data_IF_106092327614
#
_entry.id   IF_106092327614
#
_cell.length_a   1.000
_cell.length_b   1.000
_cell.length_c   1.000
_cell.angle_alpha   90.00
_cell.angle_beta   90.00
_cell.angle_gamma   90.00
#
_symmetry.space_group_name_H-M   'P 1'
#
loop_
_entity.id
_entity.type
_entity.pdbx_description
1 polymer ?
#
# COMPACT_ATOMS: atom_id res chain seq x y z
N UNK A 1 20.25 -7.21 23.95
CA UNK A 1 19.87 -6.74 22.77
C UNK A 1 19.22 -7.86 22.04
N UNK A 2 18.17 -8.07 22.26
CA UNK A 2 16.96 -9.17 21.28
C UNK A 2 17.50 -9.44 19.65
N UNK A 3 17.89 -10.03 19.41
CA UNK A 3 18.74 -10.16 18.12
C UNK A 3 17.52 -10.74 16.95
N UNK A 4 16.40 -9.88 16.88
CA UNK A 4 15.13 -10.33 15.67
C UNK A 4 16.00 -10.23 14.12
N UNK A 5 16.68 -9.15 14.51
CA UNK A 5 17.40 -8.67 13.22
C UNK A 5 19.06 -8.60 12.64
N UNK A 6 19.53 -9.52 11.88
CA UNK A 6 21.18 -9.36 11.33
C UNK A 6 21.40 -7.44 11.23
N UNK A 7 22.34 -7.58 11.71
CA UNK A 7 23.82 -5.86 11.76
C UNK A 7 23.43 -5.22 10.27
N UNK A 8 22.85 -4.48 10.17
CA UNK A 8 23.16 -3.94 8.90
C UNK A 8 24.25 -3.41 8.27
N UNK A 9 24.94 -2.90 7.22
CA UNK A 9 26.18 -2.40 7.05
C UNK A 9 25.92 -1.26 6.40
N UNK A 10 26.85 0.06 7.16
CA UNK A 10 26.17 1.70 6.50
C UNK A 10 26.50 1.46 5.26
N UNK A 11 25.82 2.19 4.09
CA UNK A 11 26.16 2.40 2.79
C UNK A 11 27.09 3.40 2.62
N UNK A 12 28.14 3.47 1.85
CA UNK A 12 29.17 4.53 1.62
C UNK A 12 27.78 5.52 0.51
N UNK A 13 29.05 6.19 -0.07
CA UNK A 13 28.01 6.83 -1.31
C UNK A 13 28.34 6.52 -2.73
N UNK A 14 28.81 5.08 -2.97
CA UNK A 14 28.52 4.66 -3.89
C UNK A 14 27.14 3.68 -3.87
N UNK A 15 27.08 2.78 -2.68
CA UNK A 15 25.98 2.01 -2.28
C UNK A 15 25.25 2.86 -2.35
N UNK A 16 24.95 4.19 -1.66
CA UNK A 16 23.93 5.46 -1.99
C UNK A 16 23.58 5.05 -3.45
N UNK A 17 24.13 5.73 -4.52
CA UNK A 17 24.71 6.00 -5.69
C UNK A 17 23.96 4.47 -6.76
N UNK A 18 23.93 3.64 -5.96
CA UNK A 18 23.34 2.49 -6.45
C UNK A 18 22.09 1.99 -6.20
N UNK A 19 22.00 2.34 -4.71
CA UNK A 19 20.20 2.40 -4.79
C UNK A 19 19.44 3.37 -5.12
N UNK A 20 19.59 4.27 -5.56
CA UNK A 20 19.02 5.33 -6.17
C UNK A 20 18.85 5.23 -7.69
N UNK A 21 20.02 5.06 -8.08
CA UNK A 21 19.65 4.13 -9.44
C UNK A 21 19.00 2.57 -10.01
N UNK A 22 18.67 1.72 -8.65
CA UNK A 22 18.26 0.65 -8.78
C UNK A 22 16.57 1.41 -8.20
N UNK A 23 16.00 2.28 -7.96
CA UNK A 23 14.62 2.96 -7.60
C UNK A 23 14.40 3.50 -9.35
N UNK A 24 15.37 3.99 -9.43
CA UNK A 24 14.97 4.70 -10.64
C UNK A 24 15.12 3.98 -12.13
N UNK A 25 15.50 2.79 -12.27
CA UNK A 25 15.33 1.21 -12.77
C UNK A 25 14.00 1.04 -12.95
N UNK A 26 13.62 0.60 -11.11
CA UNK A 26 12.56 0.35 -11.39
C UNK A 26 11.27 1.13 -11.80
N UNK A 27 11.48 2.49 -11.37
CA UNK A 27 10.57 3.29 -12.10
C UNK A 27 10.56 3.12 -13.58
N UNK A 28 11.40 3.24 -14.23
CA UNK A 28 11.47 2.90 -15.50
C UNK A 28 10.84 1.85 -16.03
N UNK A 29 10.89 0.70 -15.47
CA UNK A 29 10.34 -0.53 -15.73
C UNK A 29 8.59 -0.74 -15.34
N UNK A 30 8.08 -0.04 -14.31
CA UNK A 30 7.14 0.35 -14.01
C UNK A 30 6.30 0.89 -15.45
N UNK A 31 6.70 2.10 -15.51
CA UNK A 31 6.33 2.67 -16.35
C UNK A 31 6.12 2.45 -17.97
N UNK A 32 7.01 1.55 -18.22
CA UNK A 32 7.57 0.45 -19.34
C UNK A 32 6.23 -0.11 -19.43
N UNK A 33 6.14 -0.70 -18.57
CA UNK A 33 4.93 -1.94 -18.51
C UNK A 33 3.27 -1.06 -18.30
N UNK A 34 3.23 0.20 -18.56
CA UNK A 34 1.96 0.75 -18.43
C UNK A 34 1.35 1.05 -17.16
N UNK A 35 2.20 1.38 -16.26
CA UNK A 35 1.63 1.42 -14.64
C UNK A 35 1.79 3.24 -14.81
N UNK A 36 0.90 4.18 -14.31
CA UNK A 36 0.83 5.55 -14.18
C UNK A 36 1.83 6.45 -13.26
N UNK A 37 2.22 5.38 -12.48
CA UNK A 37 3.25 6.07 -11.32
C UNK A 37 3.83 5.04 -10.63
N UNK A 38 4.72 5.46 -9.47
CA UNK A 38 5.10 5.24 -8.45
C UNK A 38 4.78 5.60 -7.37
N UNK A 39 4.90 4.84 -6.28
CA UNK A 39 4.72 5.24 -4.67
C UNK A 39 6.32 5.20 -4.17
N UNK A 40 6.64 5.85 -3.63
CA UNK A 40 8.38 5.61 -2.66
C UNK A 40 8.24 5.19 -1.10
N UNK A 41 8.72 4.61 -0.80
CA UNK A 41 8.39 3.63 0.56
C UNK A 41 9.04 4.14 1.56
N UNK A 42 9.01 5.53 2.08
CA UNK A 42 9.79 6.34 3.24
C UNK A 42 9.00 5.94 4.80
N UNK A 43 8.42 4.85 4.72
CA UNK A 43 7.76 4.80 6.39
C UNK A 43 8.52 2.91 6.71
N UNK A 44 7.96 2.69 7.79
CA UNK A 44 7.97 1.27 8.75
C UNK A 44 9.16 0.84 8.77
N UNK A 45 10.22 1.96 8.93
CA UNK A 45 11.17 0.99 9.42
C UNK A 45 12.35 0.15 7.89
N UNK A 46 11.97 0.88 6.55
CA UNK A 46 12.40 0.22 6.07
C UNK A 46 13.54 1.65 5.33
N UNK A 47 14.76 1.58 4.28
CA UNK A 47 15.68 1.83 3.70
C UNK A 47 15.45 3.99 4.09
N UNK A 48 14.39 4.23 2.97
CA UNK A 48 14.04 5.36 3.20
C UNK A 48 13.69 6.44 4.18
N UNK A 49 12.92 5.41 4.89
CA UNK A 49 12.38 5.71 6.25
C UNK A 49 13.63 5.48 7.28
N UNK A 50 14.42 4.54 7.16
CA UNK A 50 16.26 4.56 8.06
C UNK A 50 17.01 5.89 8.10
N UNK A 51 16.97 6.53 6.57
CA UNK A 51 17.27 7.59 6.16
C UNK A 51 16.69 8.90 7.06
N UNK A 52 15.63 9.10 7.09
CA UNK A 52 14.63 10.21 7.97
C UNK A 52 15.00 10.07 9.07
N UNK A 53 14.80 9.14 10.07
CA UNK A 53 14.84 8.69 10.91
C UNK A 53 16.32 9.42 12.03
N UNK A 54 16.09 9.80 12.83
CA UNK A 54 17.20 10.41 13.37
C UNK A 54 17.92 9.91 14.51
N UNK A 55 17.06 8.30 15.12
CA UNK A 55 17.26 7.47 15.71
C UNK A 55 18.46 6.40 14.91
N UNK A 56 17.76 6.47 13.50
CA UNK A 56 18.83 5.27 12.56
C UNK A 56 19.52 5.81 11.91
N UNK A 57 19.60 7.17 11.07
CA UNK A 57 20.47 7.73 10.80
C UNK A 57 21.77 8.56 11.55
N UNK A 58 22.69 7.71 11.97
CA UNK A 58 24.14 8.59 12.61
C UNK A 58 24.91 8.93 11.73
N UNK A 59 25.02 9.59 10.25
CA UNK A 59 25.39 9.49 9.68
C UNK A 59 26.20 10.92 10.22
N UNK A 60 27.17 11.27 9.72
CA UNK A 60 28.38 12.76 9.39
C UNK A 60 28.26 13.54 8.48
N UNK A 61 28.05 12.69 7.48
CA UNK A 61 28.47 13.50 5.79
C UNK A 61 26.72 14.03 5.30
N UNK A 62 26.77 14.00 4.09
CA UNK A 62 26.03 14.88 3.30
C UNK A 62 24.30 14.26 3.46
N UNK A 63 23.84 12.89 4.18
CA UNK A 63 23.21 12.03 3.75
C UNK A 63 22.88 12.16 5.88
N UNK A 64 23.39 12.50 6.75
CA UNK A 64 23.16 12.42 7.80
C UNK A 64 22.84 13.99 8.39
N UNK A 65 22.59 14.19 9.54
CA UNK A 65 22.67 15.28 10.97
C UNK A 65 20.77 16.02 10.18
N UNK A 66 21.18 17.04 9.39
CA UNK A 66 19.44 17.71 9.38
C UNK A 66 18.52 16.83 8.62
N UNK A 67 17.15 16.99 8.72
CA UNK A 67 16.21 16.95 8.11
C UNK A 67 16.48 16.78 6.56
N UNK A 68 17.02 18.17 6.08
CA UNK A 68 17.29 18.20 4.89
C UNK A 68 18.31 17.37 3.98
N UNK A 69 19.19 17.15 4.93
CA UNK A 69 20.70 15.59 4.60
C UNK A 69 19.86 14.19 4.73
N UNK A 70 18.91 14.18 6.09
CA UNK A 70 18.45 13.07 5.67
C UNK A 70 17.71 12.57 4.61
N UNK A 71 16.71 13.58 4.19
CA UNK A 71 15.52 13.39 2.93
C UNK A 71 16.38 13.33 1.60
N UNK A 72 17.81 13.82 1.68
CA UNK A 72 18.33 14.08 0.34
C UNK A 72 18.46 12.74 -0.21
N UNK A 73 18.42 11.63 0.24
CA UNK A 73 18.30 10.86 -0.65
C UNK A 73 16.99 10.20 -1.51
N UNK A 74 15.99 10.72 -0.86
CA UNK A 74 14.66 10.83 -1.50
C UNK A 74 14.68 11.58 -3.05
N UNK A 75 15.30 13.04 -2.95
CA UNK A 75 15.80 13.95 -3.90
C UNK A 75 16.46 13.36 -5.17
N UNK A 76 17.57 12.92 -4.75
CA UNK A 76 18.38 12.00 -5.16
C UNK A 76 17.95 10.95 -6.22
N UNK A 77 16.78 9.78 -5.33
CA UNK A 77 15.91 9.03 -6.77
C UNK A 77 14.75 10.63 -7.36
N UNK A 78 13.94 10.91 -6.96
CA UNK A 78 13.18 11.46 -7.84
C UNK A 78 13.55 12.29 -9.16
N UNK A 79 15.33 12.89 -8.60
CA UNK A 79 16.00 13.01 -9.97
C UNK A 79 15.96 12.39 -10.90
N UNK A 80 16.85 10.98 -10.16
CA UNK A 80 17.24 9.93 -11.19
C UNK A 80 15.75 9.26 -11.38
N UNK A 81 14.85 9.19 -11.32
CA UNK A 81 13.34 8.96 -12.07
C UNK A 81 13.27 9.59 -12.96
N UNK A 82 13.07 10.73 -12.96
CA UNK A 82 12.41 11.70 -13.97
C UNK A 82 14.34 11.85 -15.05
N UNK A 83 15.22 11.94 -14.73
CA UNK A 83 16.21 11.63 -15.57
C UNK A 83 16.01 10.53 -16.80
N UNK A 84 14.95 9.62 -16.15
CA UNK A 84 14.80 8.55 -17.14
C UNK A 84 13.18 8.12 -17.71
N UNK A 85 12.62 9.49 -17.41
CA UNK A 85 11.28 9.36 -17.57
C UNK A 85 10.94 10.38 -17.21
N UNK A 86 10.89 11.21 -19.05
CA UNK A 86 10.91 12.64 -19.17
C UNK A 86 8.96 13.13 -19.42
N UNK A 87 8.40 12.02 -19.19
CA UNK A 87 6.98 11.84 -19.10
C UNK A 87 6.27 12.39 -17.88
N UNK A 88 5.95 14.03 -18.44
CA UNK A 88 5.27 14.29 -16.90
C UNK A 88 4.14 13.96 -16.19
N UNK A 89 3.11 13.29 -16.88
CA UNK A 89 2.12 12.84 -16.79
C UNK A 89 2.19 11.21 -15.39
N UNK A 90 3.79 10.66 -15.58
CA UNK A 90 3.90 10.30 -14.86
C UNK A 90 4.23 10.35 -13.34
N UNK A 91 3.58 9.66 -11.97
CA UNK A 91 3.22 10.39 -10.80
C UNK A 91 4.29 9.61 -10.74
N UNK A 92 4.71 10.54 -9.07
CA UNK A 92 5.63 10.06 -8.18
C UNK A 92 4.84 10.80 -6.93
N UNK A 93 4.54 9.42 -5.96
CA UNK A 93 4.07 9.73 -4.72
C UNK A 93 5.08 9.13 -3.64
N UNK A 94 5.00 9.58 -2.34
CA UNK A 94 5.96 8.75 -1.54
C UNK A 94 5.17 8.87 -0.26
N UNK A 95 5.44 7.21 0.68
CA UNK A 95 4.80 7.05 1.92
C UNK A 95 5.62 7.38 2.89
N UNK A 96 5.16 8.08 4.06
CA UNK A 96 5.49 8.42 4.99
C UNK A 96 5.16 7.75 6.38
N UNK A 97 6.24 7.87 7.36
CA UNK A 97 5.60 7.78 8.89
C UNK A 97 5.03 8.99 9.73
N UNK A 98 4.09 9.04 10.54
CA UNK A 98 3.29 9.89 10.71
C UNK A 98 4.15 10.34 12.38
N UNK A 99 4.83 9.42 12.75
CA UNK A 99 5.42 9.38 14.38
C UNK A 99 6.49 8.36 13.72
N UNK A 100 7.69 8.50 14.61
CA UNK A 100 8.27 7.47 14.80
C UNK A 100 8.34 7.56 16.47
N UNK A 101 7.55 6.50 16.80
CA UNK A 101 7.30 6.43 18.24
C UNK A 101 8.14 6.06 19.26
N UNK A 102 9.93 6.00 18.51
CA UNK A 102 10.62 6.25 19.25
C UNK A 102 10.73 7.73 20.14
N UNK A 103 11.63 7.41 21.38
CA UNK A 103 11.88 8.81 22.48
C UNK A 103 12.24 10.50 21.32
N UNK A 104 12.63 10.12 20.32
CA UNK A 104 12.92 11.01 19.46
C UNK A 104 12.16 11.80 17.83
N UNK A 105 10.75 10.91 17.78
CA UNK A 105 10.41 11.26 16.61
C UNK A 105 10.06 12.90 16.07
N UNK A 106 9.91 12.86 14.73
CA UNK A 106 10.07 14.16 14.06
C UNK A 106 9.22 15.28 15.06
N UNK A 107 9.97 15.89 15.72
CA UNK A 107 9.50 17.68 15.93
C UNK A 107 8.40 17.96 14.88
N UNK A 108 7.38 18.96 15.20
CA UNK A 108 7.04 19.65 14.36
C UNK A 108 7.61 20.78 13.56
N UNK A 109 8.72 21.05 13.92
CA UNK A 109 9.30 21.89 13.19
C UNK A 109 10.03 21.25 12.04
N UNK A 110 10.84 19.71 12.19
CA UNK A 110 11.58 18.80 11.28
C UNK A 110 10.23 18.09 10.30
N UNK A 111 9.23 17.99 10.98
CA UNK A 111 7.73 17.41 10.40
C UNK A 111 7.37 18.99 8.79
N UNK A 112 7.91 20.36 9.02
CA UNK A 112 7.29 21.25 8.48
C UNK A 112 8.53 21.72 7.32
N UNK A 113 9.76 21.05 7.72
CA UNK A 113 11.05 21.51 6.93
C UNK A 113 11.01 20.44 6.05
N UNK A 114 10.57 18.88 6.74
CA UNK A 114 9.74 17.85 5.55
C UNK A 114 9.42 17.90 4.74
N UNK A 115 8.20 19.24 4.87
CA UNK A 115 7.01 19.20 4.28
C UNK A 115 7.75 19.90 2.86
N UNK A 116 8.92 21.07 3.18
CA UNK A 116 9.26 22.52 2.35
C UNK A 116 10.26 20.92 1.21
N UNK A 117 10.88 20.14 1.55
CA UNK A 117 11.56 19.38 1.01
C UNK A 117 10.70 18.78 0.00
N UNK A 118 9.65 17.97 0.27
CA UNK A 118 9.19 17.06 -0.62
C UNK A 118 8.38 18.05 -1.51
N UNK A 119 7.81 19.24 -1.69
CA UNK A 119 7.17 20.48 -2.18
C UNK A 119 8.26 20.90 -3.34
N UNK A 120 9.59 20.98 -2.55
CA UNK A 120 11.29 21.23 -3.29
C UNK A 120 10.94 20.03 -4.69
N UNK A 121 11.12 18.86 -4.01
CA UNK A 121 11.41 17.68 -5.16
C UNK A 121 10.16 17.81 -6.34
N UNK A 122 9.15 17.81 -5.68
CA UNK A 122 8.20 17.77 -6.59
C UNK A 122 7.00 16.95 -6.54
N UNK A 123 7.31 15.82 -5.11
CA UNK A 123 6.64 14.87 -5.17
C UNK A 123 4.86 15.11 -5.36
N UNK A 124 4.34 14.16 -6.43
CA UNK A 124 3.24 14.55 -6.79
C UNK A 124 1.84 14.40 -5.57
N UNK A 125 2.25 13.31 -4.61
CA UNK A 125 1.85 13.36 -3.06
C UNK A 125 2.27 12.12 -1.87
N UNK A 126 1.70 12.44 -0.96
CA UNK A 126 2.22 12.01 0.57
C UNK A 126 1.34 11.31 0.65
N UNK A 127 1.77 9.76 1.10
CA UNK A 127 0.70 9.08 2.10
C UNK A 127 0.88 9.06 3.14
N UNK A 128 0.44 9.53 4.27
CA UNK A 128 0.53 9.62 5.58
C UNK A 128 0.16 8.01 6.22
N UNK A 129 1.18 7.55 6.34
CA UNK A 129 0.98 6.22 7.46
C UNK A 129 1.83 6.38 8.52
N UNK A 130 1.77 5.38 10.00
CA UNK A 130 2.73 5.01 10.79
C UNK A 130 2.90 3.65 11.59
N UNK A 131 3.93 4.09 12.42
CA UNK A 131 4.51 2.42 13.28
C UNK A 131 6.01 2.54 12.56
N UNK A 132 6.62 0.90 12.67
CA UNK A 132 7.59 0.86 12.57
C UNK A 132 7.52 -1.18 13.07
N UNK A 133 8.19 -1.57 12.31
CA UNK A 133 8.05 -3.02 12.68
C UNK A 133 8.82 -3.28 13.63
N UNK A 134 10.05 -2.46 14.49
CA UNK A 134 10.76 -2.46 15.62
C UNK A 134 9.27 -1.78 17.16
N UNK A 135 8.43 -1.21 16.88
CA UNK A 135 7.47 -0.62 17.49
C UNK A 135 6.44 -0.38 15.88
N UNK A 136 5.45 -1.26 16.38
CA UNK A 136 3.99 -1.39 15.84
C UNK A 136 3.19 -0.35 15.64
N UNK A 137 3.03 0.81 15.70
CA UNK A 137 2.37 2.27 15.85
C UNK A 137 0.82 1.56 15.49
N UNK A 138 0.40 0.83 15.43
CA UNK A 138 -0.94 0.15 14.81
C UNK A 138 -1.31 -0.93 16.54
N UNK A 139 -0.62 -1.03 16.88
CA UNK A 139 -0.88 -1.85 18.55
C UNK A 139 -1.18 -0.82 19.67
N UNK A 140 -0.47 0.40 19.54
CA UNK A 140 -0.92 1.35 20.31
C UNK A 140 -2.23 1.64 20.18
N UNK A 141 -2.33 2.00 18.71
CA UNK A 141 -4.24 2.94 18.11
C UNK A 141 -5.03 2.14 18.79
N UNK A 142 -5.04 0.80 18.49
CA UNK A 142 -5.77 -0.08 19.04
C UNK A 142 -6.19 -0.33 20.65
N UNK A 143 -5.18 -0.47 21.09
CA UNK A 143 -4.88 -0.61 22.88
C UNK A 143 -5.33 0.83 23.73
N UNK A 144 -5.04 2.12 22.80
CA UNK A 144 -5.27 3.51 23.87
C UNK A 144 -7.31 3.34 23.78
N UNK A 145 -7.02 3.86 25.23
CA UNK A 145 -8.06 4.66 25.82
C UNK A 145 -9.36 4.87 24.51
N UNK A 146 -10.65 4.52 24.81
CA UNK A 146 -11.92 4.34 24.15
C UNK A 146 -12.69 5.58 23.85
N UNK A 147 -12.15 6.78 23.08
CA UNK A 147 -12.74 7.93 23.12
C UNK A 147 -13.35 8.00 21.55
N UNK A 148 -14.56 7.74 20.95
CA UNK A 148 -15.51 8.37 19.45
C UNK A 148 -14.72 7.93 18.73
N UNK A 149 -16.11 7.48 17.76
CA UNK A 149 -15.58 7.22 16.09
C UNK A 149 -15.54 7.75 15.30
N UNK A 150 -14.52 8.58 15.36
CA UNK A 150 -13.86 9.50 14.92
C UNK A 150 -12.09 9.05 14.99
N UNK A 151 -11.52 9.01 16.22
CA UNK A 151 -10.78 8.84 16.47
C UNK A 151 -10.28 7.14 16.45
N UNK A 152 -11.48 6.28 15.67
CA UNK A 152 -11.35 4.71 15.27
C UNK A 152 -11.14 4.45 13.91
N UNK A 153 -11.15 5.44 13.11
CA UNK A 153 -10.89 5.56 11.73
C UNK A 153 -9.52 5.80 10.64
N UNK A 154 -9.11 6.76 11.90
CA UNK A 154 -8.02 8.08 11.39
C UNK A 154 -7.03 7.80 12.26
N UNK A 155 -5.77 6.60 12.89
CA UNK A 155 -5.08 6.82 12.81
C UNK A 155 -4.07 7.64 13.61
N UNK A 156 -3.78 8.59 12.03
CA UNK A 156 -2.82 9.59 11.96
C UNK A 156 -3.37 10.66 11.45
N UNK A 157 -4.49 10.79 12.30
CA UNK A 157 -5.47 12.34 12.09
C UNK A 157 -4.16 13.65 12.79
N UNK A 158 -3.81 13.07 13.69
CA UNK A 158 -2.76 14.52 14.50
C UNK A 158 -1.79 14.85 13.76
N UNK A 159 -1.09 14.27 13.77
CA UNK A 159 -0.03 14.12 12.82
C UNK A 159 -0.38 14.59 11.22
N UNK A 160 -1.33 13.90 10.57
CA UNK A 160 -2.11 15.13 9.20
C UNK A 160 -2.39 16.50 9.70
N UNK A 161 -3.04 16.94 10.90
CA UNK A 161 -3.24 18.35 11.08
C UNK A 161 -1.76 19.06 11.15
N UNK A 162 -0.86 18.49 11.31
CA UNK A 162 0.66 19.12 11.57
C UNK A 162 1.54 19.26 10.21
N UNK A 163 1.15 18.12 9.47
CA UNK A 163 1.81 18.18 8.87
C UNK A 163 1.36 19.24 6.81
N UNK A 164 -0.29 18.47 6.47
CA UNK A 164 -1.15 18.93 5.64
C UNK A 164 -1.49 20.08 5.32
N UNK A 165 -0.85 21.42 6.03
CA UNK A 165 -1.11 22.68 6.66
C UNK A 165 0.08 23.29 5.58
N UNK A 166 1.17 22.48 5.62
CA UNK A 166 2.52 22.96 4.79
C UNK A 166 2.86 22.58 3.58
N UNK A 167 1.90 21.66 3.28
CA UNK A 167 1.74 20.90 1.48
C UNK A 167 0.60 21.59 1.06
N UNK A 168 1.15 22.44 -0.30
CA UNK A 168 0.51 23.41 -1.16
C UNK A 168 0.31 23.08 -2.55
N UNK A 169 1.40 21.95 -2.94
CA UNK A 169 1.57 21.65 -4.28
C UNK A 169 1.04 20.34 -4.38
N UNK A 170 1.92 18.95 -3.32
CA UNK A 170 1.55 17.95 -2.95
C UNK A 170 0.41 17.48 -2.34
N UNK A 171 -0.07 16.48 -2.86
CA UNK A 171 -1.41 15.95 -2.50
C UNK A 171 -1.40 15.03 -1.10
N UNK A 172 -2.09 15.67 0.28
CA UNK A 172 -1.81 14.67 1.35
C UNK A 172 -3.04 13.47 0.80
N UNK A 173 -2.91 12.46 1.41
CA UNK A 173 -3.36 11.28 1.28
C UNK A 173 -3.42 10.45 2.96
N UNK A 174 -4.30 9.92 3.24
CA UNK A 174 -4.32 9.41 4.78
C UNK A 174 -4.82 7.65 4.51
N UNK A 175 -3.85 7.31 5.26
CA UNK A 175 -4.17 5.60 5.36
C UNK A 175 -4.95 5.46 6.55
N UNK A 176 -5.14 4.06 6.96
CA UNK A 176 -5.04 3.49 8.79
C UNK A 176 -6.33 3.60 9.64
N UNK A 177 -7.36 2.40 9.15
CA UNK A 177 -8.45 2.17 9.83
C UNK A 177 -9.49 2.76 9.43
N UNK A 178 -9.65 3.07 8.24
CA UNK A 178 -10.76 3.48 7.16
C UNK A 178 -11.79 2.27 7.27
N UNK A 179 -12.81 2.39 7.49
CA UNK A 179 -13.84 0.75 7.05
C UNK A 179 -15.25 1.93 6.83
N UNK A 180 -15.58 2.90 7.00
CA UNK A 180 -17.15 3.44 6.86
C UNK A 180 -16.58 4.77 5.75
N UNK A 181 -17.40 4.57 4.78
CA UNK A 181 -17.91 6.24 4.13
C UNK A 181 -17.84 7.04 5.01
N UNK A 182 -18.47 7.31 6.05
CA UNK A 182 -18.87 8.36 6.71
C UNK A 182 -16.98 8.91 7.29
N UNK A 183 -16.48 7.80 8.03
CA UNK A 183 -15.25 8.29 8.25
C UNK A 183 -14.39 8.84 6.88
N UNK A 184 -14.22 7.59 5.98
CA UNK A 184 -13.40 8.37 4.85
C UNK A 184 -14.06 9.60 4.72
N UNK A 185 -15.06 9.91 4.57
CA UNK A 185 -15.69 11.17 3.94
C UNK A 185 -15.27 12.34 5.32
N UNK A 186 -15.52 12.19 6.22
CA UNK A 186 -15.08 13.41 7.43
C UNK A 186 -13.71 13.88 7.81
N UNK A 187 -12.99 13.14 7.16
CA UNK A 187 -11.41 12.66 6.93
C UNK A 187 -11.35 13.67 5.62
N UNK A 188 -12.32 13.99 4.71
CA UNK A 188 -11.66 14.38 3.49
C UNK A 188 -12.03 15.65 4.04
N UNK A 189 -13.79 16.35 4.87
CA UNK A 189 -14.40 17.10 5.24
C UNK A 189 -13.43 18.14 6.13
N UNK A 190 -12.52 17.48 6.90
CA UNK A 190 -12.00 18.06 7.60
C UNK A 190 -11.13 18.73 7.45
N UNK A 191 -10.20 18.60 5.92
CA UNK A 191 -9.20 19.26 5.31
C UNK A 191 -7.88 18.46 5.41
N UNK A 192 -8.26 17.58 6.39
CA UNK A 192 -6.59 16.78 6.99
C UNK A 192 -5.81 15.96 6.00
N UNK A 193 -6.77 15.72 4.58
CA UNK A 193 -6.43 15.18 3.83
C UNK A 193 -7.23 15.05 2.50
N UNK A 194 -6.45 14.88 1.37
CA UNK A 194 -7.54 14.78 -0.20
C UNK A 194 -7.98 13.53 -0.55
N UNK A 195 -7.08 12.78 0.02
CA UNK A 195 -7.32 10.93 -0.72
C UNK A 195 -7.12 10.33 0.52
N UNK A 196 -8.22 8.99 0.35
CA UNK A 196 -8.12 8.23 1.55
C UNK A 196 -7.55 6.65 1.04
N UNK A 197 -6.56 6.03 1.74
CA UNK A 197 -5.81 5.01 1.27
C UNK A 197 -6.18 3.83 1.92
N UNK A 198 -7.11 2.81 1.24
CA UNK A 198 -7.64 1.32 2.01
C UNK A 198 -6.56 0.20 1.75
N UNK A 199 -5.94 -0.71 2.46
CA UNK A 199 -5.41 -2.08 2.19
C UNK A 199 -6.59 -3.26 2.60
N UNK A 200 -6.28 -3.82 3.49
CA UNK A 200 -7.14 -4.71 4.40
C UNK A 200 -8.38 -4.90 3.77
N UNK A 201 -9.10 -3.81 4.07
CA UNK A 201 -10.46 -3.87 3.10
C UNK A 201 -10.29 -3.82 1.52
N UNK A 202 -10.04 -3.53 0.51
CA UNK A 202 -9.76 -3.47 -0.65
C UNK A 202 -8.89 -5.24 -0.84
N UNK A 203 -8.17 -5.64 0.11
CA UNK A 203 -8.13 -7.33 -0.19
C UNK A 203 -9.77 -7.86 -0.54
N UNK A 204 -10.24 -7.84 0.40
CA UNK A 204 -11.72 -8.52 1.02
C UNK A 204 -12.91 -7.96 -0.26
N UNK A 205 -13.09 -6.70 -0.56
CA UNK A 205 -13.69 -6.22 -1.45
C UNK A 205 -12.90 -5.31 -2.81
N UNK A 206 -12.05 -5.97 -3.88
CA UNK A 206 -11.67 -4.58 -4.50
C UNK A 206 -12.82 -3.74 -5.18
N UNK A 207 -13.96 -3.81 -5.01
CA UNK A 207 -14.84 -2.72 -5.69
C UNK A 207 -15.22 -1.66 -4.45
N UNK A 208 -14.82 -2.10 -3.15
CA UNK A 208 -15.20 -1.19 -2.74
C UNK A 208 -15.46 0.36 -2.70
N UNK A 209 -14.11 1.29 -3.17
CA UNK A 209 -14.51 2.40 -3.54
C UNK A 209 -15.50 2.71 -4.48
N UNK A 210 -15.70 2.25 -5.52
CA UNK A 210 -16.97 2.23 -6.43
C UNK A 210 -18.03 2.27 -5.96
N UNK A 211 -18.21 1.06 -4.87
CA UNK A 211 -19.48 0.90 -3.95
C UNK A 211 -19.82 1.91 -3.20
N UNK A 212 -18.99 2.59 -2.64
CA UNK A 212 -18.63 3.37 -1.58
C UNK A 212 -19.50 4.77 -2.55
N UNK A 213 -18.74 5.22 -3.13
CA UNK A 213 -18.72 6.61 -4.27
C UNK A 213 -20.08 6.52 -4.85
N UNK A 214 -20.55 5.37 -5.32
CA UNK A 214 -22.14 5.10 -5.80
C UNK A 214 -23.09 4.71 -4.88
N UNK A 215 -22.94 4.53 -3.31
CA UNK A 215 -23.83 4.50 -2.35
C UNK A 215 -23.79 3.11 -2.19
N UNK A 216 -23.65 2.23 -2.88
CA UNK A 216 -24.37 1.29 -2.89
C UNK A 216 -23.82 0.03 -1.63
N UNK A 217 -22.67 0.45 -0.91
CA UNK A 217 -22.12 -0.10 0.29
C UNK A 217 -21.91 1.30 1.79
N UNK A 218 -22.36 1.38 2.75
CA UNK A 218 -21.84 1.98 3.85
C UNK A 218 -20.40 2.07 3.86
N UNK A 219 -19.96 1.16 3.71
CA UNK A 219 -18.65 0.72 4.42
C UNK A 219 -17.92 -0.64 3.93
N UNK A 220 -16.82 -1.39 4.33
CA UNK A 220 -16.06 -2.51 4.02
C UNK A 220 -16.84 -3.63 5.02
N UNK A 221 -16.71 -4.52 3.83
CA UNK A 221 -17.13 -5.99 4.56
C UNK A 221 -16.29 -6.38 6.22
N UNK A 222 -17.59 -6.88 6.95
CA UNK A 222 -17.43 -7.57 8.42
C UNK A 222 -16.62 -8.66 8.33
N UNK A 223 -15.46 -8.55 7.92
CA UNK A 223 -14.47 -9.63 8.12
C UNK A 223 -14.25 -10.45 9.94
N UNK A 224 -14.59 -11.63 9.90
CA UNK A 224 -14.64 -12.12 11.23
C UNK A 224 -13.18 -12.41 11.67
N UNK A 225 -11.83 -12.52 11.08
CA UNK A 225 -10.72 -12.60 11.41
C UNK A 225 -10.82 -11.58 12.62
N UNK A 226 -10.08 -11.49 14.19
CA UNK A 226 -9.80 -10.13 15.19
C UNK A 226 -8.88 -9.26 14.52
N UNK A 227 -9.68 -7.75 14.49
CA UNK A 227 -8.67 -7.05 13.54
C UNK A 227 -7.04 -6.46 14.45
N UNK A 228 -7.30 -6.83 15.78
CA UNK A 228 -5.68 -6.63 16.40
C UNK A 228 -5.07 -7.90 15.83
N UNK A 229 -5.40 -9.20 15.07
CA UNK A 229 -4.32 -10.16 14.86
C UNK A 229 -4.24 -9.32 13.24
N UNK A 230 -2.87 -8.51 13.51
CA UNK A 230 -2.30 -8.00 12.45
C UNK A 230 -1.79 -9.03 11.44
N UNK A 231 -1.05 -10.11 11.62
CA UNK A 231 -0.24 -10.93 11.18
C UNK A 231 -1.46 -12.09 10.58
N UNK A 232 -2.17 -12.08 10.88
CA UNK A 232 -3.02 -12.94 10.46
C UNK A 232 -4.50 -12.14 8.97
N UNK A 233 -4.49 -10.74 9.71
CA UNK A 233 -4.91 -10.32 8.59
C UNK A 233 -4.33 -9.53 7.69
N UNK A 234 -2.95 -9.62 7.63
CA UNK A 234 -1.91 -9.16 6.36
C UNK A 234 -1.60 -10.94 5.28
N UNK A 235 -1.84 -11.33 6.49
CA UNK A 235 -1.61 -13.03 5.74
C UNK A 235 -3.04 -13.09 4.35
N UNK A 236 -3.98 -13.30 5.75
CA UNK A 236 -5.33 -12.92 4.69
C UNK A 236 -5.39 -12.00 3.68
N UNK A 237 -5.36 -10.62 3.30
CA UNK A 237 -5.16 -10.23 2.54
C UNK A 237 -4.17 -10.46 1.25
N UNK A 238 -3.25 -10.86 1.39
CA UNK A 238 -2.28 -11.65 1.01
C UNK A 238 -3.14 -12.75 -0.20
N UNK A 239 -3.33 -13.71 0.50
CA UNK A 239 -3.94 -14.94 0.01
C UNK A 239 -5.53 -14.46 -1.06
N UNK A 240 -5.89 -13.13 -0.51
CA UNK A 240 -7.21 -13.03 -1.47
C UNK A 240 -6.29 -12.16 -2.71
N UNK A 241 -5.38 -11.18 -2.68
CA UNK A 241 -4.87 -10.58 -3.53
C UNK A 241 -4.23 -12.17 -4.68
N UNK A 242 -3.94 -13.19 -4.03
CA UNK A 242 -3.06 -14.05 -4.73
C UNK A 242 -4.44 -14.72 -5.54
N UNK A 243 -5.23 -14.55 -4.93
CA UNK A 243 -6.64 -15.49 -5.76
C UNK A 243 -7.02 -14.59 -6.84
N UNK A 244 -7.14 -13.21 -6.79
CA UNK A 244 -7.36 -11.97 -7.57
C UNK A 244 -6.21 -12.14 -9.21
N UNK A 245 -5.27 -12.33 -7.97
CA UNK A 245 -4.08 -12.63 -9.72
C UNK A 245 -4.31 -13.41 -10.54
N UNK A 246 -4.91 -15.04 -10.02
CA UNK A 246 -4.81 -16.28 -10.51
C UNK A 246 -6.59 -16.03 -11.40
N UNK A 247 -7.63 -14.93 -11.12
CA UNK A 247 -8.62 -15.10 -11.62
C UNK A 247 -9.27 -15.84 -10.85
N UNK A 248 -9.08 -16.27 -9.65
CA UNK A 248 -10.49 -16.85 -8.69
C UNK A 248 -10.62 -16.11 -7.75
N UNK A 249 -11.97 -16.59 -6.86
CA UNK A 249 -13.21 -16.18 -6.12
C UNK A 249 -12.25 -15.64 -5.09
N UNK A 250 -12.01 -14.22 -4.38
CA UNK A 250 -12.16 -14.18 -3.10
C UNK A 250 -12.57 -15.07 -1.78
N UNK A 251 -11.77 -15.24 -1.16
CA UNK A 251 -12.16 -16.03 -0.08
C UNK A 251 -13.24 -14.85 0.43
N UNK A 252 -14.38 -15.71 1.11
CA UNK A 252 -15.46 -14.50 2.02
C UNK A 252 -15.17 -14.57 3.26
N UNK A 253 -14.27 -13.86 4.16
CA UNK A 253 -13.62 -13.69 5.74
C UNK A 253 -14.86 -13.40 6.41
N UNK A 254 -16.36 -13.26 5.90
CA UNK A 254 -17.54 -12.79 6.87
C UNK A 254 -18.09 -13.85 7.37
N UNK A 255 -17.87 -15.02 6.12
CA UNK A 255 -18.58 -16.31 6.52
C UNK A 255 -17.48 -16.88 7.72
N UNK A 256 -18.06 -17.56 8.86
CA UNK A 256 -17.19 -17.94 9.80
C UNK A 256 -16.86 -19.35 9.69
N UNK A 257 -16.99 -20.23 8.28
CA UNK A 257 -16.30 -21.52 8.12
C UNK A 257 -15.54 -21.12 7.09
N UNK A 258 -15.46 -20.33 6.03
CA UNK A 258 -14.71 -19.58 5.25
C UNK A 258 -13.08 -19.17 5.73
N UNK A 259 -13.31 -18.93 7.05
CA UNK A 259 -12.70 -18.33 8.17
C UNK A 259 -12.06 -19.36 8.98
N UNK A 260 -12.77 -20.22 9.07
CA UNK A 260 -11.99 -21.85 9.68
C UNK A 260 -11.10 -22.11 8.91
N UNK A 261 -11.48 -22.08 7.59
CA UNK A 261 -10.89 -23.07 6.22
C UNK A 261 -9.59 -22.23 6.11
N UNK A 262 -9.82 -20.83 5.99
CA UNK A 262 -8.47 -20.51 6.02
C UNK A 262 -7.61 -20.38 7.01
N UNK A 263 -7.97 -20.50 8.05
CA UNK A 263 -6.87 -20.57 9.25
C UNK A 263 -6.53 -22.15 9.34
N UNK A 264 -7.23 -23.03 8.79
CA UNK A 264 -6.81 -24.55 8.54
C UNK A 264 -5.70 -24.71 7.95
N UNK A 265 -5.77 -23.88 6.30
CA UNK A 265 -4.94 -23.54 5.04
C UNK A 265 -3.40 -23.00 5.54
N UNK A 266 -3.82 -21.98 6.77
CA UNK A 266 -2.99 -20.56 6.66
C UNK A 266 -1.81 -21.94 7.76
N UNK A 267 -2.29 -22.45 9.25
CA UNK A 267 -1.58 -23.66 9.54
C UNK A 267 -1.04 -24.28 8.61
N UNK A 268 -0.75 -25.14 7.40
CA UNK A 268 -0.50 -25.97 7.30
C UNK A 268 0.00 -25.50 6.29
N UNK A 269 0.30 -24.06 5.30
CA UNK A 269 1.51 -23.13 4.83
C UNK A 269 2.13 -22.74 5.32
N UNK A 270 2.21 -22.48 6.98
CA UNK A 270 2.96 -22.16 7.72
C UNK A 270 3.97 -22.98 8.17
N UNK A 271 3.64 -24.63 8.23
CA UNK A 271 4.00 -25.87 8.97
C UNK A 271 5.18 -26.23 7.62
N UNK A 272 4.60 -26.51 6.63
CA UNK A 272 5.48 -26.75 5.12
C UNK A 272 6.54 -25.67 5.33
N UNK A 273 5.81 -24.23 5.00
CA UNK A 273 7.16 -23.36 4.88
C UNK A 273 8.20 -23.44 6.01
N UNK A 274 7.86 -23.37 7.08
CA UNK A 274 8.84 -23.64 8.08
C UNK A 274 9.92 -24.70 8.14
N UNK A 275 9.27 -25.99 7.63
CA UNK A 275 9.87 -27.49 6.96
C UNK A 275 11.21 -26.93 5.53
N UNK A 276 10.87 -26.41 4.83
CA UNK A 276 11.82 -25.86 3.76
C UNK A 276 12.54 -25.02 3.85
N UNK A 277 12.39 -24.24 4.79
CA UNK A 277 13.30 -23.13 5.61
C UNK A 277 14.20 -24.10 6.56
N UNK A 278 14.26 -25.07 7.03
CA UNK A 278 15.19 -25.85 7.82
C UNK A 278 15.86 -26.52 6.71
N UNK A 279 15.46 -26.84 5.55
CA UNK A 279 16.02 -27.21 4.26
C UNK A 279 16.83 -26.25 3.21
N UNK A 280 17.04 -25.26 3.71
CA UNK A 280 17.31 -23.57 2.91
C UNK A 280 16.64 -23.46 1.80
N UNK A 281 14.89 -23.58 1.79
CA UNK A 281 14.49 -23.86 0.61
C UNK A 281 13.15 -22.64 1.13
N UNK A 282 13.68 -21.32 0.41
CA UNK A 282 12.51 -20.00 0.41
C UNK A 282 11.74 -20.29 -0.43
N UNK A 283 10.64 -20.50 -0.17
CA UNK A 283 9.29 -20.23 -0.94
C UNK A 283 8.35 -19.05 -0.98
N UNK A 284 9.07 -17.88 -1.77
CA UNK A 284 8.32 -16.51 -1.43
C UNK A 284 6.81 -16.63 -2.08
N UNK A 285 5.58 -15.80 -1.47
CA UNK A 285 4.42 -15.79 -1.85
C UNK A 285 3.40 -16.22 -0.69
N UNK A 286 2.18 -16.15 -1.38
CA UNK A 286 1.07 -16.70 -0.48
C UNK A 286 0.23 -17.25 -0.76
N UNK A 287 -0.59 -18.45 -0.51
CA UNK A 287 -1.01 -20.12 -0.66
C UNK A 287 -2.30 -19.65 -1.51
N UNK A 288 -2.70 -20.47 -2.48
CA UNK A 288 -4.38 -20.34 -3.20
C UNK A 288 -4.68 -21.38 -2.38
N UNK A 289 -5.74 -20.57 -1.30
CA UNK A 289 -7.20 -21.44 -0.76
C UNK A 289 -7.71 -21.69 -2.07
N UNK A 290 -8.04 -23.16 -2.07
CA UNK A 290 -9.13 -23.97 -3.36
C UNK A 290 -10.73 -24.08 -2.77
N UNK A 291 -11.24 -23.48 -3.52
CA UNK A 291 -12.75 -23.81 -3.14
C UNK A 291 -13.04 -24.73 -3.95
N UNK A 292 -13.86 -25.50 -3.41
CA UNK A 292 -14.63 -26.53 -3.50
C UNK A 292 -15.37 -26.56 -4.03
N UNK A 293 -15.40 -27.18 -5.85
CA UNK A 293 -16.36 -27.16 -6.54
C UNK A 293 -16.60 -26.18 -7.62
N UNK A 294 -14.93 -25.79 -7.97
CA UNK A 294 -14.52 -24.74 -9.10
C UNK A 294 -14.10 -25.29 -10.33
N UNK A 295 -15.16 -26.04 -11.08
CA UNK A 295 -15.41 -25.58 -12.36
C UNK A 295 -15.52 -24.39 -12.69
N UNK A 296 -14.14 -23.61 -13.18
CA UNK A 296 -13.97 -22.63 -14.03
C UNK A 296 -15.31 -21.40 -14.02
N UNK A 297 -15.14 -20.75 -12.80
CA UNK A 297 -16.10 -19.38 -12.63
C UNK A 297 -14.86 -18.07 -13.30
N UNK A 298 -15.47 -18.12 -14.76
CA UNK A 298 -14.84 -16.98 -15.63
C UNK A 298 -15.07 -16.13 -15.76
N UNK A 299 -14.01 -15.10 -15.26
CA UNK A 299 -14.44 -13.81 -15.04
C UNK A 299 -14.27 -13.00 -16.27
N UNK A 300 -15.03 -12.06 -16.99
CA UNK A 300 -15.04 -11.52 -18.19
C UNK A 300 -13.77 -10.75 -18.04
N UNK A 301 -13.21 -10.33 -18.92
CA UNK A 301 -11.99 -9.51 -19.22
C UNK A 301 -12.79 -8.16 -20.27
N UNK A 302 -13.43 -7.28 -20.21
CA UNK A 302 -13.68 -6.23 -20.80
C UNK A 302 -12.30 -5.12 -21.20
N UNK A 303 -11.58 -5.43 -22.29
CA UNK A 303 -10.37 -4.70 -22.77
C UNK A 303 -11.36 -3.91 -23.50
N UNK A 304 -10.58 -2.08 -22.61
CA UNK A 304 -10.83 -0.58 -23.06
C UNK A 304 -9.78 -0.11 -23.88
N UNK A 305 -9.95 -0.30 -25.53
CA UNK A 305 -8.65 0.06 -25.81
C UNK A 305 -8.89 1.90 -25.73
N UNK A 306 -7.50 2.81 -25.02
CA UNK A 306 -7.92 4.34 -24.77
C UNK A 306 -8.79 5.29 -25.97
N UNK A 307 -8.97 4.86 -26.94
CA UNK A 307 -9.48 5.16 -28.09
C UNK A 307 -10.99 5.69 -28.41
N UNK A 308 -12.04 4.78 -27.87
CA UNK A 308 -13.48 5.03 -28.11
C UNK A 308 -14.12 5.04 -26.65
N UNK A 309 -13.81 5.78 -25.95
CA UNK A 309 -15.49 6.78 -24.99
C UNK A 309 -16.08 7.24 -25.54
N UNK A 310 -16.14 7.68 -27.17
CA UNK A 310 -17.32 8.59 -27.36
C UNK A 310 -17.87 7.86 -29.12
N UNK A 311 -18.83 7.46 -29.08
CA UNK A 311 -19.76 7.47 -30.12
C UNK A 311 -19.75 5.32 -29.74
N UNK A 312 -20.89 5.20 -28.97
CA UNK A 312 -21.73 3.96 -29.79
C UNK A 312 -21.02 2.95 -29.90
N UNK A 313 -19.96 2.70 -28.91
CA UNK A 313 -19.06 1.01 -28.66
C UNK A 313 -19.76 -0.22 -28.81
N UNK A 314 -19.55 -1.13 -30.02
CA UNK A 314 -19.75 -2.38 -30.00
C UNK A 314 -18.34 -3.15 -29.51
N UNK A 315 -19.05 -3.87 -28.50
CA UNK A 315 -18.19 -4.86 -27.73
C UNK A 315 -18.22 -6.13 -28.34
N UNK A 316 -16.57 -6.19 -28.36
CA UNK A 316 -16.48 -7.92 -28.62
C UNK A 316 -16.50 -8.88 -27.43
N UNK A 317 -17.12 -9.96 -27.06
CA UNK A 317 -16.72 -10.79 -26.06
C UNK A 317 -16.60 -11.98 -26.56
N UNK A 318 -14.86 -12.46 -25.89
CA UNK A 318 -14.39 -13.45 -26.38
C UNK A 318 -14.93 -14.96 -25.04
N UNK A 319 -15.10 -15.78 -25.71
CA UNK A 319 -15.51 -16.68 -24.74
C UNK A 319 -14.11 -18.48 -24.98
N UNK A 320 -13.35 -18.01 -23.85
CA UNK A 320 -12.23 -19.34 -24.18
C UNK A 320 -12.87 -20.68 -23.02
N UNK A 321 -12.83 -21.92 -23.63
CA UNK A 321 -13.42 -22.29 -22.50
C UNK A 321 -12.52 -23.52 -23.60
N UNK A 322 -12.54 -24.88 -22.68
CA UNK A 322 -12.30 -26.15 -23.65
C UNK A 322 -13.58 -26.67 -24.65
N UNK A 323 -12.81 -26.71 -25.68
CA UNK A 323 -14.13 -27.60 -26.79
C UNK A 323 -15.22 -26.52 -27.00
N UNK A 324 -15.27 -25.02 -27.41
CA UNK A 324 -15.93 -23.81 -27.96
C UNK A 324 -15.23 -23.64 -28.84
N UNK A 325 -15.90 -23.59 -30.44
CA UNK A 325 -15.69 -23.03 -31.50
C UNK A 325 -15.78 -21.34 -31.14
N UNK A 326 -14.78 -20.36 -31.21
CA UNK A 326 -14.86 -19.24 -31.19
C UNK A 326 -16.66 -18.56 -31.77
N UNK A 327 -17.47 -18.09 -31.38
CA UNK A 327 -18.63 -17.67 -31.15
C UNK A 327 -18.24 -16.22 -31.35
N UNK A 328 -18.37 -15.30 -32.22
CA UNK A 328 -18.56 -14.03 -31.82
C UNK A 328 -20.23 -13.45 -30.96
N UNK A 329 -20.16 -13.22 -30.24
CA UNK A 329 -21.46 -12.81 -29.50
C UNK A 329 -21.67 -11.12 -29.84
N UNK A 330 -22.09 -10.52 -30.41
CA UNK A 330 -22.51 -8.62 -30.95
C UNK A 330 -23.63 -9.00 -29.58
N UNK A 331 -22.70 -8.41 -28.63
CA UNK A 331 -23.64 -7.43 -26.97
C UNK A 331 -23.65 -6.20 -27.22
N UNK A 332 -25.10 -5.61 -27.88
CA UNK A 332 -25.52 -4.22 -27.46
C UNK A 332 -26.31 -3.81 -26.14
N UNK A 333 -25.93 -3.51 -25.19
CA UNK A 333 -26.03 -2.88 -24.49
C UNK A 333 -27.07 -1.47 -24.23
N UNK A 334 -27.92 -1.13 -24.65
CA UNK A 334 -28.94 -0.43 -24.73
C UNK A 334 -28.84 0.74 -23.51
#
# INVERSE_FOLDING_TARGET
MDRTYSKPSPLDKAGILEVVNQFAYAAEAAYRTGFDGVQLHGAHGYLIGQFLSQTNNNRMDEYGGSIANRARIIGDIVRAIRSRITDSSFVIGIKINSVEFQAKGFQPEEAAELCQELEAMKVDFVELSGGTYEELGWKRAESAPRESTKAREAFFAKFANEITPGLTKTIPYLTGGFRTAVGMAEAIRSGICKGISIARPAGSDPLLPLQITEGRVSGATNVKIPQDDIITTILATGVQMELMARGKPVVDLSNPGEVSRFEDAARAHHAEKAERLLQGIIVPGYFVLETPGDEQVVWFVLHFPKTQLNKGARYDCVILGPGSRRRKLKCAIN
#
